data_IF_268336480382
#
_entry.id   IF_268336480382
#
_cell.length_a   1.000
_cell.length_b   1.000
_cell.length_c   1.000
_cell.angle_alpha   90.00
_cell.angle_beta   90.00
_cell.angle_gamma   90.00
#
_symmetry.space_group_name_H-M   'P 1'
#
loop_
_entity.id
_entity.type
_entity.pdbx_description
1 polymer ?
#
# COMPACT_ATOMS: atom_id res chain seq x y z
N UNK A 1 -17.03 -0.80 6.72
CA UNK A 1 -16.76 -1.14 5.13
C UNK A 1 -15.17 -1.37 5.53
N UNK A 2 -14.94 -2.02 5.00
CA UNK A 2 -13.55 -2.79 5.14
C UNK A 2 -12.55 -1.82 4.06
N UNK A 3 -11.37 -2.23 4.53
CA UNK A 3 -10.04 -1.61 3.29
C UNK A 3 -10.37 -2.02 1.85
N UNK A 4 -9.75 -1.35 0.94
CA UNK A 4 -9.79 -2.03 -0.54
C UNK A 4 -8.76 -2.80 -0.63
N UNK A 5 -8.73 -3.55 -1.04
CA UNK A 5 -7.58 -4.59 -1.70
C UNK A 5 -7.37 -4.28 -2.94
N UNK A 6 -6.27 -4.09 -3.70
CA UNK A 6 -5.98 -3.30 -4.84
C UNK A 6 -5.43 -4.45 -5.94
N UNK A 7 -6.46 -4.29 -6.58
CA UNK A 7 -5.78 -5.34 -8.00
C UNK A 7 -5.08 -4.89 -9.58
N UNK A 8 -4.56 -5.19 -10.03
CA UNK A 8 -3.81 -4.77 -11.01
C UNK A 8 -5.37 -4.59 -12.28
N UNK A 9 -6.18 -5.40 -12.33
CA UNK A 9 -7.76 -5.81 -13.55
C UNK A 9 -6.62 -5.72 -14.72
N UNK A 10 -5.54 -6.67 -15.08
CA UNK A 10 -4.97 -6.82 -16.06
C UNK A 10 -5.39 -8.45 -16.52
N UNK A 11 -6.70 -8.29 -17.41
CA UNK A 11 -7.34 -9.71 -17.53
C UNK A 11 -6.31 -10.68 -18.31
N UNK A 12 -5.05 -10.36 -18.63
CA UNK A 12 -4.17 -11.11 -19.55
C UNK A 12 -3.15 -12.44 -18.30
N UNK A 13 -3.25 -11.54 -17.14
CA UNK A 13 -2.31 -12.15 -15.87
C UNK A 13 -3.44 -12.03 -14.85
N UNK A 14 -3.49 -13.20 -14.72
CA UNK A 14 -4.03 -13.93 -13.44
C UNK A 14 -5.70 -13.51 -13.28
N UNK A 15 -6.30 -13.69 -14.44
CA UNK A 15 -7.44 -13.35 -14.75
C UNK A 15 -8.14 -11.83 -14.12
N UNK A 16 -7.23 -10.96 -13.99
CA UNK A 16 -6.91 -9.48 -13.27
C UNK A 16 -6.98 -9.44 -11.79
N UNK A 17 -6.38 -10.41 -11.27
CA UNK A 17 -5.76 -10.77 -10.13
C UNK A 17 -4.48 -10.03 -9.28
N UNK A 18 -3.59 -9.97 -10.63
CA UNK A 18 -2.61 -9.74 -10.40
C UNK A 18 -2.71 -8.32 -9.14
N UNK A 19 -1.29 -7.86 -8.32
CA UNK A 19 -1.49 -6.79 -7.71
C UNK A 19 0.03 -5.81 -7.56
N UNK A 20 1.04 -5.98 -8.98
CA UNK A 20 1.69 -5.35 -9.35
C UNK A 20 1.60 -3.74 -8.91
N UNK A 21 0.36 -3.57 -8.78
CA UNK A 21 0.12 -1.88 -8.78
C UNK A 21 0.49 -1.62 -7.06
N UNK A 22 -0.34 -2.58 -6.50
CA UNK A 22 0.55 -2.56 -4.87
C UNK A 22 1.56 -2.68 -4.19
N UNK A 23 2.31 -3.66 -5.06
CA UNK A 23 3.97 -4.45 -5.13
C UNK A 23 4.46 -2.43 -5.20
N UNK A 24 4.44 -2.30 -6.42
CA UNK A 24 4.57 -0.79 -6.87
C UNK A 24 4.56 0.05 -5.83
N UNK A 25 3.39 0.40 -5.70
CA UNK A 25 3.30 1.56 -4.30
C UNK A 25 4.57 1.27 -2.85
N UNK A 26 3.97 0.05 -2.64
CA UNK A 26 5.34 -0.59 -1.89
C UNK A 26 6.74 0.14 -2.04
N UNK A 27 7.09 0.03 -3.05
CA UNK A 27 9.01 -0.23 -3.51
C UNK A 27 8.95 1.38 -4.26
N UNK A 28 8.51 1.93 -4.58
CA UNK A 28 8.01 3.31 -5.18
C UNK A 28 7.84 4.46 -4.16
N UNK A 29 6.79 4.25 -3.20
CA UNK A 29 5.78 5.20 -2.43
C UNK A 29 6.53 4.71 -0.39
N UNK A 30 5.83 3.89 -0.16
CA UNK A 30 5.87 3.62 0.86
C UNK A 30 7.44 3.52 1.32
N UNK A 31 7.66 2.78 0.84
CA UNK A 31 9.51 2.34 1.43
C UNK A 31 10.47 3.61 1.40
N UNK A 32 10.20 4.18 0.66
CA UNK A 32 11.10 5.64 1.05
C UNK A 32 10.92 6.83 2.12
N UNK A 33 9.84 5.96 2.40
CA UNK A 33 9.14 6.90 4.15
C UNK A 33 9.58 6.28 5.01
N UNK A 34 9.54 4.94 5.32
CA UNK A 34 9.64 3.83 6.37
C UNK A 34 11.39 3.58 6.27
N UNK A 35 12.23 3.43 4.98
CA UNK A 35 13.47 3.99 5.77
C UNK A 35 14.30 4.34 6.90
N UNK A 36 15.32 3.52 7.75
CA UNK A 36 15.23 4.17 9.06
C UNK A 36 14.20 4.24 10.14
N UNK A 37 13.24 4.16 10.31
CA UNK A 37 11.82 3.76 11.43
C UNK A 37 12.36 2.66 11.98
N UNK A 38 12.22 2.84 13.53
CA UNK A 38 12.54 1.74 13.98
C UNK A 38 11.09 0.77 14.05
N UNK A 39 11.75 -0.89 13.54
CA UNK A 39 10.08 -1.33 13.15
C UNK A 39 9.73 -1.65 14.50
N UNK A 40 10.42 -1.60 15.30
CA UNK A 40 9.19 -2.05 16.70
C UNK A 40 8.28 -0.47 17.32
N UNK A 41 8.44 0.38 16.61
CA UNK A 41 7.42 2.13 16.58
C UNK A 41 6.32 1.61 15.62
N UNK A 42 5.68 0.58 15.68
CA UNK A 42 4.44 0.05 15.00
C UNK A 42 3.71 1.39 14.96
N UNK A 43 3.50 2.26 15.96
CA UNK A 43 2.48 3.27 15.72
C UNK A 43 2.60 4.50 14.57
N UNK A 44 4.56 4.71 14.98
CA UNK A 44 4.77 6.20 13.56
C UNK A 44 4.59 5.49 12.48
N UNK A 45 5.24 3.72 12.34
CA UNK A 45 5.08 3.17 10.87
C UNK A 45 3.45 2.87 10.63
N UNK A 46 2.45 2.69 11.36
CA UNK A 46 1.25 2.53 10.69
C UNK A 46 0.52 3.87 10.65
N UNK A 47 0.95 5.57 11.43
CA UNK A 47 0.23 6.23 11.24
C UNK A 47 0.85 6.78 9.73
N UNK A 48 2.24 6.93 9.76
CA UNK A 48 2.76 7.40 8.09
C UNK A 48 2.78 6.59 6.80
N UNK A 49 2.24 5.04 6.97
CA UNK A 49 1.19 4.86 5.83
C UNK A 49 0.32 5.38 5.77
N UNK A 50 -0.74 5.15 6.63
CA UNK A 50 -2.17 5.62 6.76
C UNK A 50 -1.85 7.17 6.42
N UNK A 51 -1.40 8.11 6.65
CA UNK A 51 -0.99 9.75 5.91
C UNK A 51 -0.63 9.44 4.63
N UNK A 52 0.12 8.72 4.40
CA UNK A 52 0.57 8.43 2.98
C UNK A 52 -0.31 7.98 1.58
N UNK A 53 -1.12 7.52 2.14
CA UNK A 53 -2.80 6.87 1.61
C UNK A 53 -3.61 8.09 2.08
N UNK A 54 -4.03 8.77 2.55
CA UNK A 54 -4.77 9.56 3.04
C UNK A 54 -6.27 9.63 2.49
N UNK A 55 -6.33 7.92 2.23
CA UNK A 55 -8.26 8.15 2.24
C UNK A 55 -8.52 6.92 2.91
N UNK A 56 -9.87 7.00 3.28
CA UNK A 56 -10.45 6.42 4.88
C UNK A 56 -10.23 4.77 4.51
N UNK A 57 -10.30 4.26 3.61
CA UNK A 57 -10.28 2.93 3.04
C UNK A 57 -9.11 2.62 2.16
N UNK A 58 -8.17 3.12 2.35
CA UNK A 58 -6.70 2.94 2.12
C UNK A 58 -6.58 2.48 0.26
N UNK A 59 -7.77 2.98 -0.35
CA UNK A 59 -7.88 2.83 -1.89
C UNK A 59 -6.73 3.38 -2.60
N UNK A 60 -6.01 4.13 -2.33
CA UNK A 60 -4.93 4.98 -2.98
C UNK A 60 -3.55 3.68 -3.11
N UNK A 61 -3.10 3.46 -2.15
CA UNK A 61 -1.70 2.87 -1.82
C UNK A 61 -2.64 0.84 -1.99
N UNK A 62 -3.31 1.01 -1.95
CA UNK A 62 -4.22 -0.23 -1.90
C UNK A 62 -4.04 -1.80 -1.10
#
# INVERSE_FOLDING_TARGET
>A
NEALELRDGDKARYNGKGVLKAVKNVNEIIAPELIGIDALDQLTVDRKMLDLDGTEFKTKLG
#
